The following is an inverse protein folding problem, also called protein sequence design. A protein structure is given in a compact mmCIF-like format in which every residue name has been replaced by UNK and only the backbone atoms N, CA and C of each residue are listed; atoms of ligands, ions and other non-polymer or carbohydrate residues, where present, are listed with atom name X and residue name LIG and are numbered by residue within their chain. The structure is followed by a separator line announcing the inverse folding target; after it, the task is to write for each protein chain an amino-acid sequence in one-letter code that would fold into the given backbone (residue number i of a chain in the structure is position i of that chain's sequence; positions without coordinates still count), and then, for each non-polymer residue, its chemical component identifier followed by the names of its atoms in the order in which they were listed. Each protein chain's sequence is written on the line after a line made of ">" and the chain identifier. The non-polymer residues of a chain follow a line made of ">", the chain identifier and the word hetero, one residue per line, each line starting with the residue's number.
data_IF_776018579690
#
_entry.id   IF_776018579690
#
_cell.length_a   1.000
_cell.length_b   1.000
_cell.length_c   1.000
_cell.angle_alpha   90.00
_cell.angle_beta   90.00
_cell.angle_gamma   90.00
#
_symmetry.space_group_name_H-M   'P 1'
#
loop_
_entity.id
_entity.type
_entity.pdbx_description
1 polymer ?
#
# COMPACT_ATOMS: atom_id res chain seq x y z
N UNK A 1 -18.35 -5.50 12.24
CA UNK A 1 -17.34 -5.03 12.26
C UNK A 1 -17.43 -3.50 12.37
N UNK A 2 -18.66 -2.87 12.61
CA UNK A 2 -18.85 -1.21 12.73
C UNK A 2 -18.19 -0.90 13.80
N UNK A 3 -18.47 -1.97 15.03
CA UNK A 3 -18.29 -1.49 16.57
C UNK A 3 -16.36 -0.69 16.43
N UNK A 4 -15.56 -1.56 16.09
CA UNK A 4 -14.07 -1.18 16.38
C UNK A 4 -13.92 0.23 15.22
N UNK A 5 -14.35 0.40 14.46
CA UNK A 5 -13.90 1.49 13.18
C UNK A 5 -14.91 2.71 14.20
N UNK A 6 -15.87 2.53 15.12
CA UNK A 6 -16.69 3.40 15.44
C UNK A 6 -15.54 3.82 16.74
N UNK A 7 -15.11 3.06 17.44
CA UNK A 7 -14.04 3.42 18.79
C UNK A 7 -12.66 4.03 18.18
N UNK A 8 -12.25 3.52 16.84
CA UNK A 8 -11.09 4.29 16.54
C UNK A 8 -11.55 5.91 16.11
N UNK A 9 -12.42 5.99 15.59
CA UNK A 9 -13.02 7.36 15.08
C UNK A 9 -12.61 8.55 15.22
N UNK A 10 -12.81 8.53 17.20
CA UNK A 10 -11.91 9.62 17.76
C UNK A 10 -10.43 10.29 17.65
N UNK A 11 -9.93 9.04 17.44
CA UNK A 11 -8.70 9.48 17.43
C UNK A 11 -8.23 9.63 15.64
N UNK A 12 -8.70 9.26 14.69
CA UNK A 12 -8.80 9.71 13.49
C UNK A 12 -9.60 10.34 12.76
N UNK A 13 -9.85 11.50 13.09
CA UNK A 13 -10.76 12.65 12.45
C UNK A 13 -10.43 12.48 10.89
N UNK A 14 -11.82 12.83 10.04
CA UNK A 14 -11.84 12.78 8.86
C UNK A 14 -10.94 14.03 8.57
N UNK A 15 -10.67 14.84 8.98
CA UNK A 15 -9.99 16.39 9.03
C UNK A 15 -9.00 16.73 9.78
N UNK A 16 -8.14 17.81 10.20
CA UNK A 16 -7.06 17.91 11.30
C UNK A 16 -6.01 17.05 11.81
N UNK A 17 -5.41 17.64 12.60
CA UNK A 17 -4.25 16.50 13.36
C UNK A 17 -5.05 14.91 13.64
N UNK A 18 -3.91 13.95 13.63
CA UNK A 18 -4.16 12.60 14.37
C UNK A 18 -2.99 12.44 14.78
N UNK A 19 -2.99 11.82 16.09
CA UNK A 19 -1.91 11.61 16.88
C UNK A 19 -0.33 11.15 16.17
N UNK A 20 0.78 11.20 16.13
CA UNK A 20 1.52 10.35 15.98
C UNK A 20 2.18 9.25 16.70
N UNK A 21 2.07 8.81 17.39
CA UNK A 21 1.81 7.93 18.44
C UNK A 21 1.74 6.33 17.57
N UNK A 22 0.04 6.48 16.98
CA UNK A 22 -0.24 5.61 16.19
C UNK A 22 0.33 5.28 14.82
N UNK A 23 1.53 6.01 14.59
CA UNK A 23 2.10 5.73 13.23
C UNK A 23 3.24 5.23 13.73
N UNK A 24 3.85 4.72 14.93
CA UNK A 24 5.00 4.23 15.48
C UNK A 24 6.07 4.08 14.39
N UNK A 25 7.93 3.95 14.46
CA UNK A 25 8.63 4.47 13.22
C UNK A 25 8.72 2.85 13.17
N UNK A 26 8.43 1.72 14.23
CA UNK A 26 8.87 0.39 14.53
C UNK A 26 7.49 -0.36 13.81
N UNK A 27 6.47 0.56 12.96
CA UNK A 27 5.75 -0.40 12.23
C UNK A 27 6.42 -0.69 10.69
N UNK A 28 7.19 0.44 10.21
CA UNK A 28 8.33 -0.61 9.39
C UNK A 28 8.78 -1.93 9.87
N UNK A 29 8.70 -2.33 10.97
CA UNK A 29 9.36 -4.08 11.08
C UNK A 29 8.01 -4.37 10.94
N UNK A 30 6.91 -4.32 11.25
CA UNK A 30 5.63 -4.93 11.41
C UNK A 30 4.41 -4.65 12.05
N UNK A 31 3.32 -4.95 12.33
CA UNK A 31 2.32 -4.73 13.04
C UNK A 31 2.23 -4.93 13.80
N UNK A 32 2.89 -6.27 14.55
CA UNK A 32 3.54 -6.80 15.91
C UNK A 32 4.23 -5.65 16.64
N UNK A 33 5.45 -5.15 16.10
CA UNK A 33 6.59 -3.92 16.44
C UNK A 33 5.62 -2.67 16.67
N UNK A 34 4.38 -2.69 15.57
CA UNK A 34 4.15 -0.94 15.73
C UNK A 34 3.00 -0.94 16.83
N UNK A 35 2.69 -2.38 17.17
CA UNK A 35 1.73 -2.24 18.72
C UNK A 35 2.30 -2.55 19.52
N UNK A 36 3.28 -3.00 19.75
CA UNK A 36 4.47 -2.81 20.66
C UNK A 36 5.13 -1.51 21.39
N UNK A 37 5.35 -0.54 20.08
CA UNK A 37 5.87 0.32 20.59
C UNK A 37 4.70 1.32 20.85
N UNK A 38 3.25 1.20 20.24
CA UNK A 38 2.21 1.64 21.10
C UNK A 38 2.24 1.37 21.99
N UNK A 39 2.11 0.44 22.52
CA UNK A 39 1.69 0.08 24.12
C UNK A 39 3.15 0.90 25.26
N UNK A 40 4.16 1.13 24.45
CA UNK A 40 4.96 1.70 25.39
C UNK A 40 5.69 3.19 24.94
N UNK A 41 4.39 4.30 24.65
CA UNK A 41 4.30 5.41 24.63
C UNK A 41 3.92 5.90 25.50
N UNK A 42 4.99 7.25 26.16
CA UNK A 42 5.27 7.59 27.00
C UNK A 42 4.27 8.61 27.30
N UNK A 43 3.62 8.53 29.17
CA UNK A 43 2.74 9.77 29.22
C UNK A 43 2.66 11.15 28.66
N UNK A 44 4.22 11.33 28.58
CA UNK A 44 4.31 12.78 28.46
C UNK A 44 3.99 13.27 26.61
N UNK A 45 4.29 11.62 26.42
CA UNK A 45 4.22 12.01 24.89
C UNK A 45 2.31 11.59 24.32
N UNK A 46 1.82 11.40 25.25
CA UNK A 46 0.17 10.99 25.04
C UNK A 46 -0.84 12.24 25.75
N UNK A 47 -0.31 12.77 26.63
CA UNK A 47 -0.54 13.74 27.09
C UNK A 47 -0.70 15.15 26.15
N UNK A 48 0.46 15.65 25.63
CA UNK A 48 0.68 16.15 24.42
C UNK A 48 0.12 16.24 23.01
N UNK A 49 0.36 15.11 23.00
CA UNK A 49 -0.62 14.81 21.54
C UNK A 49 -1.81 14.84 21.12
N UNK A 50 -2.90 14.17 22.73
CA UNK A 50 -4.21 13.81 22.51
C UNK A 50 -4.17 15.46 22.97
N UNK A 51 -3.80 16.24 24.04
CA UNK A 51 -4.58 17.65 24.08
C UNK A 51 -4.43 18.68 22.67
N UNK A 52 -3.38 18.10 21.67
CA UNK A 52 -3.73 18.48 19.90
C UNK A 52 -5.01 18.28 19.49
N UNK A 53 -5.14 16.95 19.70
CA UNK A 53 -6.08 16.10 18.93
C UNK A 53 -8.06 16.67 19.37
N UNK A 54 -7.43 17.23 20.59
CA UNK A 54 -9.41 17.71 21.31
C UNK A 54 -9.69 18.80 20.63
N UNK A 55 -8.89 19.97 19.98
CA UNK A 55 -9.30 20.67 19.62
C UNK A 55 -9.67 21.02 17.92
N UNK A 56 -8.50 19.31 17.02
CA UNK A 56 -9.00 19.16 15.79
C UNK A 56 -10.00 18.15 15.70
N UNK A 57 -10.44 17.43 16.59
CA UNK A 57 -11.75 16.71 16.47
C UNK A 57 -13.27 17.49 16.48
N UNK A 58 -13.10 18.89 16.74
CA UNK A 58 -14.32 19.33 16.78
C UNK A 58 -15.76 18.69 18.11
N UNK A 59 -15.00 18.08 18.64
CA UNK A 59 -15.71 17.07 19.37
C UNK A 59 -15.51 16.63 21.03
N UNK A 60 -16.11 16.72 22.10
CA UNK A 60 -15.26 16.44 23.00
C UNK A 60 -14.92 14.70 22.56
N UNK A 61 -13.87 14.42 23.25
CA UNK A 61 -13.01 12.83 23.47
C UNK A 61 -13.59 12.00 24.56
N UNK A 62 -13.83 10.83 23.59
CA UNK A 62 -14.84 9.99 24.82
C UNK A 62 -13.61 10.03 26.00
N UNK A 63 -14.38 9.39 27.43
CA UNK A 63 -13.55 9.06 28.59
C UNK A 63 -12.29 8.06 28.67
N UNK A 64 -12.09 7.04 27.74
CA UNK A 64 -10.84 6.01 27.58
C UNK A 64 -9.76 7.07 26.79
N UNK A 65 -10.31 8.05 25.94
CA UNK A 65 -9.16 8.79 25.81
C UNK A 65 -8.68 9.77 26.27
N UNK A 66 -9.68 10.46 26.91
CA UNK A 66 -9.07 11.51 28.23
C UNK A 66 -8.06 10.97 29.25
N UNK A 67 -8.54 9.62 29.57
CA UNK A 67 -7.96 8.55 30.65
C UNK A 67 -6.75 8.34 30.14
N UNK A 68 -6.33 8.37 28.91
CA UNK A 68 -4.86 7.81 28.24
C UNK A 68 -4.16 8.90 28.13
N UNK A 69 -4.73 10.17 28.04
CA UNK A 69 -3.97 11.69 28.42
C UNK A 69 -3.68 11.82 29.35
N UNK A 70 -4.27 11.46 30.58
CA UNK A 70 -3.98 11.47 31.78
C UNK A 70 -3.23 10.58 32.48
N UNK A 71 -2.57 9.93 31.41
CA UNK A 71 -1.46 8.69 31.53
C UNK A 71 -1.74 7.17 32.19
N UNK A 72 -3.07 7.13 32.04
CA UNK A 72 -3.69 5.76 31.81
C UNK A 72 -2.91 4.49 31.29
N UNK A 73 -2.02 3.73 31.33
CA UNK A 73 -1.56 3.37 30.14
C UNK A 73 -1.95 1.51 30.07
N UNK A 74 -2.62 1.22 30.87
CA UNK A 74 -4.28 0.02 30.75
C UNK A 74 -4.91 0.68 29.30
N UNK A 75 -4.96 1.84 28.95
CA UNK A 75 -5.60 2.27 27.99
C UNK A 75 -5.36 1.94 26.38
N UNK A 76 -3.93 1.65 26.67
CA UNK A 76 -2.97 2.03 25.29
C UNK A 76 -2.90 0.04 25.46
N UNK A 77 -3.21 -0.91 26.11
CA UNK A 77 -3.23 -2.12 25.58
C UNK A 77 -4.79 -2.41 25.21
N UNK A 78 -5.50 -1.93 25.47
CA UNK A 78 -6.94 -1.92 24.80
C UNK A 78 -6.88 -1.11 23.79
N UNK A 79 -6.29 0.24 23.66
CA UNK A 79 -6.66 0.71 22.19
C UNK A 79 -5.46 -0.67 21.08
N UNK A 80 -4.40 -0.98 21.33
CA UNK A 80 -3.57 -2.16 20.81
C UNK A 80 -4.60 -3.09 20.29
N UNK A 81 -5.26 -3.60 21.48
CA UNK A 81 -6.12 -4.95 21.30
C UNK A 81 -7.33 -4.40 19.69
N UNK A 82 -7.71 -3.23 20.06
CA UNK A 82 -9.11 -2.76 18.92
C UNK A 82 -8.32 -2.90 17.06
N UNK A 83 -6.92 -2.31 17.46
CA UNK A 83 -6.10 -2.16 16.21
C UNK A 83 -5.94 -3.43 15.78
N UNK A 84 -5.74 -4.05 16.47
CA UNK A 84 -5.32 -6.05 15.74
C UNK A 84 -6.78 -6.27 15.23
N UNK A 85 -7.52 -6.42 16.31
CA UNK A 85 -8.85 -7.05 15.75
C UNK A 85 -9.36 -6.20 14.74
N UNK A 86 -9.07 -5.11 14.77
CA UNK A 86 -9.75 -4.38 13.45
C UNK A 86 -8.68 -4.58 11.78
N UNK A 87 -7.91 -4.81 12.20
CA UNK A 87 -6.94 -4.95 10.98
C UNK A 87 -6.73 -6.59 10.76
N UNK A 88 -7.31 -7.66 11.61
CA UNK A 88 -7.42 -8.98 11.26
C UNK A 88 -8.66 -8.93 10.77
N UNK A 89 -10.02 -8.03 10.57
CA UNK A 89 -11.14 -8.10 10.22
C UNK A 89 -11.40 -7.41 9.06
N UNK A 90 -10.37 -6.57 9.07
CA UNK A 90 -11.13 -5.43 7.95
C UNK A 90 -9.58 -5.62 6.63
N UNK A 91 -8.05 -5.72 7.50
CA UNK A 91 -7.52 -5.49 6.56
C UNK A 91 -6.68 -6.91 6.24
N UNK A 92 -6.40 -7.80 7.16
CA UNK A 92 -5.46 -8.72 7.03
C UNK A 92 -6.11 -9.75 5.76
N UNK A 93 -7.57 -9.94 5.63
CA UNK A 93 -8.06 -10.86 4.44
C UNK A 93 -7.79 -10.24 2.88
N UNK A 94 -7.68 -9.14 2.92
CA UNK A 94 -7.26 -8.30 1.75
C UNK A 94 -6.06 -7.63 1.23
N UNK A 95 -4.83 -7.80 2.08
CA UNK A 95 -3.54 -7.24 2.70
C UNK A 95 -2.78 -8.14 1.23
N UNK A 96 -3.16 -9.10 0.32
CA UNK A 96 -2.56 -9.71 -0.97
C UNK A 96 -2.98 -8.52 -1.84
N UNK A 97 -4.26 -7.64 -2.00
CA UNK A 97 -4.61 -7.01 -3.12
C UNK A 97 -3.76 -5.45 -2.57
N UNK A 98 -4.03 -5.03 -1.67
CA UNK A 98 -3.18 -3.97 -1.16
C UNK A 98 -2.04 -4.09 -1.51
N UNK A 99 -1.13 -4.74 -0.91
CA UNK A 99 0.35 -5.67 -2.00
C UNK A 99 0.37 -4.97 -3.27
N UNK A 100 -0.46 -6.33 -3.42
CA UNK A 100 -0.44 -5.99 -4.95
C UNK A 100 -0.51 -5.15 -5.85
N UNK A 101 -1.45 -3.99 -5.27
CA UNK A 101 -1.96 -2.40 -6.08
C UNK A 101 -0.35 -1.56 -5.49
N UNK A 102 0.00 -1.74 -4.37
CA UNK A 102 1.32 -1.08 -3.94
C UNK A 102 2.60 -1.42 -5.10
N UNK A 103 2.81 -2.63 -5.33
CA UNK A 103 4.33 -3.53 -6.53
C UNK A 103 3.72 -2.81 -7.80
N UNK A 104 2.30 -2.96 -8.35
CA UNK A 104 2.01 -2.38 -9.64
C UNK A 104 2.41 -0.96 -9.62
N UNK A 105 2.29 -0.14 -8.50
CA UNK A 105 2.16 1.55 -8.64
C UNK A 105 3.70 2.00 -8.35
N UNK A 106 4.58 0.52 -7.99
CA UNK A 106 5.91 0.94 -7.54
C UNK A 106 6.49 0.24 -9.03
N UNK A 107 6.13 -0.37 -9.93
CA UNK A 107 6.71 -1.05 -11.24
C UNK A 107 6.52 0.19 -12.22
N UNK A 108 5.47 0.71 -12.44
CA UNK A 108 5.29 1.83 -12.82
C UNK A 108 5.94 2.71 -12.94
N UNK A 109 6.63 3.90 -11.58
CA UNK A 109 7.02 4.74 -11.46
C UNK A 109 8.61 4.30 -11.41
N UNK A 110 8.92 3.17 -11.13
CA UNK A 110 10.33 2.33 -11.66
C UNK A 110 10.80 2.93 -12.81
N UNK A 111 9.80 2.00 -14.42
CA UNK A 111 9.87 1.87 -15.13
C UNK A 111 9.87 3.59 -15.94
N UNK A 112 8.76 4.43 -15.57
CA UNK A 112 9.05 5.95 -15.89
C UNK A 112 10.14 6.35 -15.14
N UNK A 113 11.05 6.28 -14.26
CA UNK A 113 12.20 6.43 -13.10
C UNK A 113 13.45 6.50 -14.61
N UNK A 114 13.42 5.09 -15.46
CA UNK A 114 14.43 4.51 -15.86
C UNK A 114 14.76 5.11 -17.18
N UNK A 115 13.25 5.06 -17.84
CA UNK A 115 12.65 5.51 -19.37
C UNK A 115 13.34 6.56 -19.30
N UNK A 116 13.31 8.05 -18.34
CA UNK A 116 13.15 9.58 -18.38
C UNK A 116 13.56 10.36 -17.09
N UNK A 117 14.36 9.32 -16.49
CA UNK A 117 14.92 10.30 -14.77
C UNK A 117 13.49 10.73 -13.80
N UNK A 118 13.86 11.74 -13.30
CA UNK A 118 13.10 12.24 -12.28
C UNK A 118 12.07 12.66 -13.27
N UNK A 119 12.39 13.45 -13.82
CA UNK A 119 11.20 14.75 -14.59
C UNK A 119 9.89 13.31 -14.99
N UNK A 120 10.05 12.05 -15.82
CA UNK A 120 8.83 11.12 -16.13
C UNK A 120 8.74 10.37 -15.00
N UNK A 121 9.65 10.37 -14.20
CA UNK A 121 8.67 9.84 -12.67
C UNK A 121 8.22 10.59 -12.18
N UNK A 122 8.61 11.75 -11.98
CA UNK A 122 6.96 12.62 -11.51
C UNK A 122 6.20 13.22 -12.14
N UNK A 123 5.88 13.55 -13.39
CA UNK A 123 5.12 13.26 -14.43
C UNK A 123 4.02 12.13 -14.33
N UNK A 124 4.92 11.08 -14.18
CA UNK A 124 3.99 9.85 -13.96
C UNK A 124 2.59 9.89 -12.39
N UNK A 125 2.97 10.61 -11.97
CA UNK A 125 2.55 10.85 -10.56
C UNK A 125 0.82 10.71 -10.85
N UNK A 126 0.12 10.22 -9.78
CA UNK A 126 -1.27 10.53 -10.04
C UNK A 126 -2.37 11.90 -9.90
N UNK A 127 -3.18 12.29 -10.74
CA UNK A 127 -3.44 13.73 -11.47
C UNK A 127 -3.60 14.61 -10.58
N UNK A 128 -3.72 14.41 -8.87
CA UNK A 128 -3.70 15.32 -7.60
C UNK A 128 -2.50 15.47 -7.62
N UNK A 129 -1.26 15.35 -8.50
CA UNK A 129 0.08 15.95 -8.01
C UNK A 129 0.44 15.96 -9.63
N UNK A 130 0.93 17.26 -9.90
CA UNK A 130 1.39 18.12 -10.92
C UNK A 130 3.13 18.51 -10.98
N UNK A 131 3.38 17.64 -12.16
CA UNK A 131 4.94 17.92 -12.15
C UNK A 131 5.12 19.28 -13.00
N UNK A 132 5.35 20.52 -12.76
CA UNK A 132 5.83 21.51 -13.17
C UNK A 132 6.58 22.00 -13.09
N UNK A 133 8.26 21.29 -13.80
CA UNK A 133 9.58 21.24 -13.40
C UNK A 133 9.87 22.88 -13.17
N UNK A 134 10.52 23.35 -11.44
CA UNK A 134 11.21 22.50 -11.30
C UNK A 134 10.18 21.98 -9.87
N UNK A 135 8.95 22.74 -10.10
CA UNK A 135 7.68 22.15 -8.65
C UNK A 135 6.68 21.15 -8.99
N UNK A 136 6.53 20.38 -7.58
CA UNK A 136 5.93 19.33 -7.93
C UNK A 136 4.50 19.75 -7.15
N UNK A 137 3.51 20.37 -7.39
CA UNK A 137 2.35 20.70 -7.15
C UNK A 137 1.33 19.78 -6.85
N UNK A 138 0.66 19.89 -5.33
CA UNK A 138 0.06 18.62 -5.35
C UNK A 138 -1.07 19.11 -4.48
N UNK A 139 -2.27 18.43 -4.38
CA UNK A 139 -3.82 19.12 -4.01
C UNK A 139 -3.37 18.86 -2.08
N UNK A 140 -3.56 19.72 -1.49
CA UNK A 140 -3.86 19.44 -0.47
C UNK A 140 -4.68 20.28 0.32
N UNK A 141 -4.78 20.32 1.78
CA UNK A 141 -6.36 20.92 2.51
C UNK A 141 -5.35 21.86 2.72
N UNK A 142 -4.41 22.40 3.00
CA UNK A 142 -3.79 23.77 3.21
C UNK A 142 -3.01 24.32 2.19
N UNK A 143 -2.31 25.54 2.17
CA UNK A 143 -1.75 26.18 1.01
C UNK A 143 -0.34 26.20 2.16
N UNK A 144 0.75 25.29 1.45
CA UNK A 144 2.05 25.23 1.77
C UNK A 144 3.31 25.10 0.82
N UNK A 145 3.79 25.49 0.82
CA UNK A 145 5.48 25.19 -0.05
C UNK A 145 6.17 24.99 0.95
N UNK A 146 6.85 23.64 0.26
CA UNK A 146 8.27 22.81 1.13
C UNK A 146 9.40 22.74 0.02
N UNK A 147 9.96 23.46 0.33
CA UNK A 147 11.25 23.64 -0.07
C UNK A 147 12.83 22.46 0.32
N UNK A 148 12.68 21.23 -0.81
CA UNK A 148 13.79 20.15 -0.41
C UNK A 148 14.75 20.30 -0.37
N UNK A 149 15.79 22.12 -0.52
CA UNK A 149 17.28 21.69 0.07
C UNK A 149 17.87 20.71 -0.01
N UNK A 150 18.03 20.33 -0.95
CA UNK A 150 18.93 19.09 -1.16
C UNK A 150 18.41 17.75 -0.72
N UNK A 151 17.30 17.85 0.16
CA UNK A 151 17.26 16.58 1.06
C UNK A 151 16.38 15.09 0.34
N UNK A 152 16.15 15.80 -0.58
CA UNK A 152 15.63 14.67 -1.54
C UNK A 152 14.07 14.62 -1.08
N UNK A 153 13.33 13.90 -2.10
CA UNK A 153 12.02 13.41 -1.54
C UNK A 153 11.61 12.19 -1.75
N UNK A 154 11.08 11.92 -0.47
CA UNK A 154 10.37 10.22 -0.56
C UNK A 154 8.94 10.04 -1.13
N UNK A 155 8.67 9.16 -2.21
CA UNK A 155 7.37 8.99 -2.57
C UNK A 155 7.54 8.08 -2.15
N UNK A 156 5.95 7.78 -1.09
CA UNK A 156 5.52 6.63 -0.20
C UNK A 156 3.78 6.32 -0.98
N UNK A 157 3.61 5.32 -1.84
CA UNK A 157 2.71 5.05 -2.47
C UNK A 157 1.55 4.42 -1.28
N UNK A 158 0.16 4.72 -1.28
CA UNK A 158 -0.43 4.03 -0.24
C UNK A 158 -1.82 3.71 -0.67
N UNK A 159 -2.51 2.32 -0.57
CA UNK A 159 -3.34 1.84 -0.61
C UNK A 159 -4.64 2.66 0.20
N UNK A 160 -4.89 3.15 1.32
CA UNK A 160 -5.21 3.76 2.23
C UNK A 160 -5.73 5.06 2.03
N UNK A 161 -4.45 5.66 1.41
CA UNK A 161 -4.94 7.60 0.59
C UNK A 161 -5.77 7.24 0.06
N UNK A 162 -6.75 8.15 -0.51
CA UNK A 162 -8.07 8.26 -1.69
C UNK A 162 -7.57 9.54 -2.12
N UNK A 163 -7.35 10.89 -1.31
CA UNK A 163 -8.34 12.30 -2.05
C UNK A 163 -6.84 12.75 -2.20
N UNK A 164 -6.03 13.11 -1.23
CA UNK A 164 -5.32 13.86 -1.29
C UNK A 164 -3.69 13.49 -0.43
N UNK A 165 -2.60 13.94 -1.23
CA UNK A 165 -1.80 13.07 -0.61
C UNK A 165 -1.60 13.59 0.83
N UNK A 166 -0.44 13.26 1.61
CA UNK A 166 -0.19 13.35 3.18
C UNK A 166 1.27 13.81 3.05
N UNK A 167 1.64 15.00 3.73
CA UNK A 167 3.19 15.09 4.03
C UNK A 167 3.15 15.07 5.54
N UNK A 168 4.43 14.55 6.22
CA UNK A 168 4.77 15.25 7.74
C UNK A 168 4.86 16.38 7.72
N UNK A 169 4.55 16.22 9.29
CA UNK A 169 5.01 17.84 9.62
C UNK A 169 6.48 18.03 9.28
N UNK A 170 7.19 17.44 10.20
CA UNK A 170 8.41 17.68 10.42
C UNK A 170 9.52 18.37 9.69
N UNK A 171 9.79 19.52 9.58
CA UNK A 171 10.49 20.03 8.38
C UNK A 171 12.21 19.84 8.24
N UNK A 172 12.88 19.05 9.17
CA UNK A 172 13.91 18.64 9.62
C UNK A 172 14.77 17.38 8.82
N UNK A 173 13.45 16.68 8.77
CA UNK A 173 13.43 14.74 8.11
C UNK A 173 13.24 15.56 6.51
N UNK A 174 14.42 14.68 5.90
CA UNK A 174 13.58 14.04 4.12
C UNK A 174 12.11 14.08 4.19
N UNK A 175 11.76 15.16 3.14
CA UNK A 175 10.21 15.26 2.80
C UNK A 175 9.72 14.14 2.61
N UNK A 176 8.73 13.49 3.06
CA UNK A 176 7.83 12.00 3.01
C UNK A 176 6.45 12.50 2.10
N UNK A 177 6.41 12.17 0.88
CA UNK A 177 5.07 12.40 0.57
C UNK A 177 4.30 11.10 -0.17
N UNK A 178 3.32 10.90 1.08
CA UNK A 178 2.54 9.66 0.73
C UNK A 178 1.54 10.07 0.05
N UNK A 179 1.15 9.19 -1.25
CA UNK A 179 0.48 9.71 -2.42
C UNK A 179 -0.89 8.21 -2.49
N UNK A 180 -1.99 8.38 -3.34
CA UNK A 180 -2.91 7.49 -3.23
C UNK A 180 -2.12 6.57 -4.58
N UNK A 181 -2.41 5.39 -4.02
CA UNK A 181 -2.19 4.47 -5.73
C UNK A 181 -3.65 4.59 -6.29
N UNK A 182 -3.17 4.75 -7.85
CA UNK A 182 -5.15 4.91 -8.57
C UNK A 182 -6.06 3.47 -7.55
N UNK A 183 -7.42 3.36 -7.54
CA UNK A 183 -7.87 2.42 -6.97
C UNK A 183 -8.69 2.04 -8.80
N UNK A 184 -9.06 1.12 -8.65
CA UNK A 184 -10.29 0.49 -10.15
C UNK A 184 -11.34 1.09 -9.20
N UNK A 185 -11.88 1.76 -10.23
CA UNK A 185 -13.32 2.45 -10.27
C UNK A 185 -14.55 0.91 -9.88
N UNK A 186 -15.27 1.53 -8.64
CA UNK A 186 -16.01 0.34 -8.89
C UNK A 186 -17.01 -0.11 -9.85
N UNK A 187 -16.66 -1.03 -10.04
CA UNK A 187 -17.14 -1.89 -11.63
C UNK A 187 -18.57 -2.50 -10.60
N UNK A 188 -19.51 -1.98 -11.72
CA UNK A 188 -20.99 -2.12 -11.15
C UNK A 188 -21.32 -3.44 -11.75
N UNK A 189 -20.39 -4.12 -12.07
CA UNK A 189 -20.57 -5.45 -12.89
C UNK A 189 -20.20 -7.02 -12.10
N UNK A 190 -21.00 -7.72 -11.86
CA UNK A 190 -20.15 -9.01 -11.27
C UNK A 190 -19.36 -9.71 -12.03
N UNK A 191 -17.83 -9.56 -11.62
CA UNK A 191 -17.06 -10.37 -12.25
C UNK A 191 -16.91 -11.49 -11.50
N UNK A 192 -17.50 -12.49 -12.80
CA UNK A 192 -16.99 -14.11 -12.65
C UNK A 192 -15.47 -13.85 -12.08
N UNK A 193 -15.31 -14.36 -10.97
CA UNK A 193 -13.70 -14.38 -10.35
C UNK A 193 -13.21 -14.80 -11.75
N UNK A 194 -11.70 -14.22 -11.73
CA UNK A 194 -11.10 -14.84 -13.53
C UNK A 194 -10.34 -15.57 -12.69
N UNK A 195 -10.20 -16.17 -11.96
CA UNK A 195 -9.10 -17.47 -10.85
C UNK A 195 -10.11 -18.83 -11.92
N UNK A 196 -11.69 -18.68 -11.48
CA UNK A 196 -12.41 -20.04 -11.76
C UNK A 196 -12.58 -20.10 -12.86
N UNK A 197 -12.72 -18.90 -13.84
CA UNK A 197 -12.11 -19.16 -15.53
C UNK A 197 -11.19 -19.59 -15.97
N UNK A 198 -9.95 -18.88 -15.52
CA UNK A 198 -8.48 -19.65 -16.03
C UNK A 198 -8.00 -20.62 -15.50
N UNK A 199 -8.15 -21.64 -14.34
CA UNK A 199 -8.09 -22.30 -13.54
C UNK A 199 -8.47 -23.39 -14.33
N UNK A 200 -9.81 -23.49 -14.91
CA UNK A 200 -10.51 -24.48 -16.25
C UNK A 200 -9.92 -24.41 -17.23
N UNK A 201 -9.06 -23.45 -17.78
CA UNK A 201 -8.08 -23.33 -19.16
C UNK A 201 -6.65 -23.91 -19.19
N UNK A 202 -5.91 -23.53 -17.52
CA UNK A 202 -4.45 -23.66 -17.71
C UNK A 202 -4.52 -24.88 -16.94
N UNK A 203 -5.25 -25.07 -15.22
CA UNK A 203 -5.11 -26.23 -14.61
C UNK A 203 -4.94 -24.93 -13.45
N UNK A 204 -5.46 -25.41 -12.35
CA UNK A 204 -5.62 -25.03 -10.94
C UNK A 204 -4.39 -24.06 -10.57
N UNK A 205 -3.90 -25.36 -10.42
CA UNK A 205 -1.67 -24.86 -9.95
C UNK A 205 -1.03 -24.25 -10.61
N UNK A 206 -1.57 -24.11 -12.21
CA UNK A 206 -0.77 -23.29 -13.05
C UNK A 206 -1.95 -21.38 -13.19
N UNK A 207 -2.60 -21.91 -12.71
CA UNK A 207 -3.61 -20.25 -12.77
C UNK A 207 -3.33 -19.89 -11.58
N UNK A 208 -3.11 -20.33 -10.20
CA UNK A 208 -2.54 -19.70 -9.45
C UNK A 208 -0.81 -19.40 -9.04
N UNK A 209 0.36 -19.62 -10.05
CA UNK A 209 1.28 -19.87 -10.16
C UNK A 209 1.39 -18.59 -11.35
N UNK A 210 0.57 -18.41 -12.14
CA UNK A 210 0.55 -16.79 -13.14
C UNK A 210 -0.04 -16.11 -11.76
N UNK A 211 -1.09 -16.39 -11.34
CA UNK A 211 -1.15 -15.00 -10.17
C UNK A 211 0.02 -14.50 -9.13
N UNK A 212 0.32 -15.53 -8.91
CA UNK A 212 1.46 -15.80 -7.51
C UNK A 212 2.53 -14.98 -7.95
N UNK A 213 2.78 -14.69 -9.57
CA UNK A 213 4.10 -13.75 -10.26
C UNK A 213 3.88 -12.75 -9.85
N UNK A 214 2.59 -11.44 -9.50
CA UNK A 214 2.31 -10.18 -9.68
C UNK A 214 3.90 -9.83 -10.31
N UNK A 215 4.53 -9.11 -9.91
CA UNK A 215 5.73 -8.26 -10.68
C UNK A 215 6.99 -8.66 -10.74
N UNK A 216 7.20 -9.95 -10.52
CA UNK A 216 8.05 -10.40 -10.45
C UNK A 216 8.40 -11.72 -9.32
N UNK A 217 8.74 -13.10 -9.47
CA UNK A 217 9.31 -13.64 -8.00
C UNK A 217 10.30 -14.64 -8.48
N UNK A 218 10.87 -15.35 -7.09
CA UNK A 218 11.86 -16.41 -7.15
C UNK A 218 11.00 -17.58 -7.00
N UNK A 219 11.58 -18.69 -7.90
CA UNK A 219 10.46 -19.77 -7.65
C UNK A 219 10.08 -20.15 -6.35
N UNK A 220 11.09 -20.18 -5.08
CA UNK A 220 11.09 -20.56 -3.88
C UNK A 220 9.56 -19.40 -3.10
N UNK A 221 9.90 -18.59 -3.58
CA UNK A 221 8.67 -17.25 -3.34
C UNK A 221 7.33 -18.12 -4.15
N UNK A 222 7.16 -18.20 -5.31
CA UNK A 222 6.56 -18.99 -5.99
C UNK A 222 5.82 -20.37 -5.22
N UNK A 223 7.16 -21.09 -4.85
CA UNK A 223 6.41 -22.43 -4.01
C UNK A 223 5.91 -22.12 -2.98
N UNK A 224 6.09 -21.16 -2.45
CA UNK A 224 5.75 -20.81 -0.92
C UNK A 224 4.01 -19.84 -0.76
N UNK A 225 4.28 -18.83 -1.92
CA UNK A 225 3.21 -18.53 -2.30
C UNK A 225 1.66 -19.08 -2.70
N UNK A 226 1.72 -20.33 -3.25
CA UNK A 226 1.09 -20.97 -3.85
C UNK A 226 0.40 -22.66 -3.27
N UNK A 227 1.35 -22.39 -1.95
CA UNK A 227 1.67 -23.89 -1.16
C UNK A 227 1.96 -25.25 -1.60
N UNK A 228 2.82 -24.51 -2.45
CA UNK A 228 3.19 -26.30 -3.83
C UNK A 228 4.98 -26.31 -2.98
N UNK A 229 5.34 -27.70 -3.71
CA UNK A 229 6.87 -27.79 -3.07
C UNK A 229 7.81 -27.02 -4.22
N UNK A 230 8.84 -26.63 -4.28
CA UNK A 230 9.66 -26.02 -4.91
C UNK A 230 10.12 -26.59 -6.35
N UNK A 231 9.94 -27.98 -6.59
CA UNK A 231 10.14 -29.14 -7.87
C UNK A 231 8.56 -28.50 -8.37
N UNK A 232 7.64 -28.89 -7.67
CA UNK A 232 6.41 -28.66 -8.48
C UNK A 232 6.13 -26.75 -9.10
N UNK A 233 6.28 -25.97 -8.44
CA UNK A 233 6.73 -24.88 -8.37
C UNK A 233 7.51 -24.20 -10.01
N UNK A 234 8.46 -25.01 -9.61
CA UNK A 234 10.05 -25.14 -10.89
C UNK A 234 9.23 -25.99 -11.98
N UNK A 235 8.79 -26.76 -11.96
CA UNK A 235 8.15 -27.64 -13.06
C UNK A 235 7.06 -27.01 -13.61
N UNK A 236 6.16 -25.91 -13.25
CA UNK A 236 4.74 -25.45 -13.38
C UNK A 236 5.44 -24.36 -13.89
N UNK A 237 6.46 -23.35 -13.69
CA UNK A 237 7.25 -21.96 -14.36
C UNK A 237 7.66 -22.56 -15.20
N UNK A 238 8.39 -23.84 -15.66
CA UNK A 238 9.24 -23.85 -16.87
C UNK A 238 7.63 -24.04 -17.75
N UNK A 239 6.59 -24.79 -17.64
CA UNK A 239 5.55 -25.23 -18.98
C UNK A 239 5.32 -23.84 -19.18
N UNK A 240 5.02 -22.70 -17.86
CA UNK A 240 4.04 -21.35 -18.09
C UNK A 240 5.28 -20.52 -19.51
N UNK A 241 6.52 -20.86 -18.94
CA UNK A 241 7.73 -20.00 -20.05
C UNK A 241 7.53 -20.72 -21.10
N UNK A 242 7.73 -22.15 -21.41
CA UNK A 242 7.84 -22.69 -22.63
C UNK A 242 6.55 -22.05 -23.34
N UNK A 243 5.15 -21.98 -23.02
CA UNK A 243 4.35 -21.01 -23.71
C UNK A 243 4.35 -20.04 -23.88
N UNK A 244 5.31 -19.61 -23.82
CA UNK A 244 5.55 -17.95 -23.41
C UNK A 244 4.88 -17.16 -22.43
N UNK A 245 4.55 -17.65 -21.99
CA UNK A 245 3.64 -16.66 -20.44
C UNK A 245 4.52 -16.38 -19.75
N UNK A 246 5.36 -16.92 -18.79
CA UNK A 246 6.72 -16.08 -18.28
C UNK A 246 7.73 -16.07 -18.81
N UNK A 247 8.21 -15.33 -18.74
CA UNK A 247 10.16 -14.56 -19.16
C UNK A 247 10.90 -14.98 -17.45
N UNK A 248 12.24 -15.43 -17.69
CA UNK A 248 13.05 -15.57 -16.58
C UNK A 248 14.12 -14.76 -16.99
N UNK A 249 14.24 -14.19 -15.77
CA UNK A 249 15.79 -13.17 -15.84
C UNK A 249 16.33 -13.39 -14.56
N UNK A 250 17.76 -13.93 -14.43
CA UNK A 250 18.57 -14.11 -13.86
C UNK A 250 19.66 -12.87 -13.07
N UNK A 251 19.08 -12.45 -12.17
CA UNK A 251 19.72 -11.49 -10.75
C UNK A 251 20.91 -11.97 -9.95
N UNK A 252 22.21 -12.37 -10.28
CA UNK A 252 23.06 -12.80 -9.60
C UNK A 252 22.79 -14.05 -9.19
N UNK A 253 22.89 -14.67 -7.88
CA UNK A 253 22.27 -16.08 -8.01
C UNK A 253 20.83 -16.94 -8.08
N UNK A 254 20.29 -15.82 -8.27
CA UNK A 254 18.69 -16.04 -8.21
C UNK A 254 17.83 -15.87 -9.28
N UNK A 255 17.06 -17.23 -9.36
CA UNK A 255 16.04 -16.58 -10.92
C UNK A 255 15.07 -15.90 -10.90
N UNK A 256 14.43 -14.71 -11.17
CA UNK A 256 13.00 -13.98 -11.24
C UNK A 256 12.31 -14.47 -12.16
N UNK A 257 10.72 -14.81 -11.85
CA UNK A 257 10.05 -14.99 -13.12
C UNK A 257 8.84 -13.88 -13.15
N UNK A 258 8.65 -13.72 -14.19
CA UNK A 258 7.96 -12.64 -14.66
C UNK A 258 7.30 -12.49 -15.47
N UNK A 259 5.93 -11.86 -15.56
CA UNK A 259 4.44 -12.31 -16.49
C UNK A 259 5.44 -11.39 -17.65
N UNK A 260 4.87 -12.28 -18.86
CA UNK A 260 5.40 -11.52 -20.37
C UNK A 260 3.97 -10.85 -20.40
N UNK A 261 3.46 -10.06 -21.70
CA UNK A 261 2.83 -8.87 -21.83
C UNK A 261 1.28 -10.81 -22.39
N UNK A 262 1.83 -11.55 -23.21
CA UNK A 262 1.05 -12.72 -22.96
C UNK A 262 0.50 -12.98 -21.56
N UNK A 263 0.95 -13.45 -20.58
CA UNK A 263 0.48 -13.70 -19.58
C UNK A 263 -0.34 -12.78 -18.57
N UNK A 264 0.30 -11.48 -18.83
CA UNK A 264 -0.72 -10.73 -18.48
C UNK A 264 -1.96 -10.95 -19.21
N UNK A 265 -2.37 -10.52 -20.35
CA UNK A 265 -3.49 -10.25 -20.88
C UNK A 265 -4.46 -11.87 -20.63
N UNK A 266 -3.64 -13.03 -20.50
CA UNK A 266 -4.21 -13.82 -20.25
C UNK A 266 -5.09 -13.53 -18.80
N UNK A 267 -4.39 -13.29 -17.57
CA UNK A 267 -4.75 -13.22 -16.52
C UNK A 267 -5.81 -12.39 -16.21
N UNK A 268 -5.79 -10.77 -17.75
CA UNK A 268 -7.20 -10.09 -17.26
C UNK A 268 -8.06 -10.26 -18.15
N UNK A 269 -7.82 -11.59 -18.75
CA UNK A 269 -9.11 -12.36 -19.57
C UNK A 269 -8.97 -12.26 -20.89
N UNK A 270 -8.28 -11.64 -21.79
CA UNK A 270 -7.76 -11.33 -23.17
C UNK A 270 -8.45 -10.23 -23.40
N UNK A 271 -8.57 -9.03 -22.24
CA UNK A 271 -9.56 -7.75 -22.91
C UNK A 271 -8.35 -7.14 -23.26
N UNK A 272 -8.10 -6.74 -24.89
CA UNK A 272 -7.35 -6.22 -25.74
C UNK A 272 -7.54 -4.73 -25.60
N UNK A 273 -6.39 -4.19 -24.86
CA UNK A 273 -6.19 -2.32 -24.97
C UNK A 273 -6.48 -1.97 -26.48
N UNK A 274 -7.53 -1.63 -26.65
CA UNK A 274 -8.28 -1.08 -27.68
C UNK A 274 -7.50 0.39 -27.67
N UNK A 275 -6.07 0.13 -28.66
CA UNK A 275 -5.30 1.51 -28.73
C UNK A 275 -6.24 2.54 -29.85
N UNK A 276 -6.51 3.59 -28.48
CA UNK A 276 -7.35 4.68 -29.61
C UNK A 276 -6.17 5.67 -30.27
N UNK A 277 -5.47 5.38 -31.01
CA UNK A 277 -4.75 5.94 -31.83
C UNK A 277 -6.10 6.49 -33.05
N UNK A 278 -6.43 7.63 -33.14
CA UNK A 278 -6.97 8.59 -34.04
C UNK A 278 -7.52 9.43 -34.13
N UNK A 279 -6.90 10.57 -34.19
CA UNK A 279 -7.62 12.80 -34.35
C UNK A 279 -7.16 13.50 -33.25
#
# INVERSE_FOLDING_TARGET
>A
MNGEARLLAPLVPTRGYFPDFLTPAEGLLGMDEALAALRETPAARLHVELGRLAPAAGRPLPAWIQAMADGETRSLGRLAGILQRYHDAAVAPYWHRVQSRIEADRAARGRALLDGGADRLLASLPPMMRWRPPVLEADYPVDRELHLGGRGLLLLPSYFCRRTPVTFYNPDLTPVLVYPVEHPAPRLTPQVPAARSLGRLVGQTRSAILQGIGVGCTTSELARRVDVSLASASQHATVLRDAGLLSTLRQGNAVLHTLTPLGAALLRGGAQMDGTAAL
#
